data_IF_149733865047
#
_entry.id   IF_149733865047
#
_cell.length_a   1.000
_cell.length_b   1.000
_cell.length_c   1.000
_cell.angle_alpha   90.00
_cell.angle_beta   90.00
_cell.angle_gamma   90.00
#
_symmetry.space_group_name_H-M   'P 1'
#
loop_
_entity.id
_entity.type
_entity.pdbx_description
1 polymer ?
#
# COMPACT_ATOMS: atom_id res chain seq x y z
N UNK A 1 35.62 23.15 -3.30
CA UNK A 1 34.80 24.79 -3.72
C UNK A 1 33.83 24.22 -4.34
N UNK A 2 32.80 24.27 -4.47
CA UNK A 2 31.53 23.75 -5.00
C UNK A 2 31.75 24.68 -6.75
N UNK A 3 31.84 24.29 -7.60
CA UNK A 3 31.69 24.64 -8.95
C UNK A 3 30.38 25.31 -9.14
N UNK A 4 30.52 26.71 -9.15
CA UNK A 4 29.33 27.54 -9.85
C UNK A 4 29.00 26.86 -10.86
N UNK A 5 27.68 26.18 -10.92
CA UNK A 5 26.48 26.40 -11.53
C UNK A 5 25.81 27.04 -12.71
N UNK A 6 26.51 27.40 -13.98
CA UNK A 6 25.80 28.47 -14.85
C UNK A 6 24.44 28.66 -14.01
N UNK A 7 24.78 29.78 -14.14
CA UNK A 7 22.97 31.05 -13.41
C UNK A 7 21.85 30.53 -14.19
N UNK A 8 21.85 30.47 -15.58
CA UNK A 8 21.29 30.11 -16.46
C UNK A 8 20.19 28.74 -16.39
N UNK A 9 20.88 27.82 -15.42
CA UNK A 9 19.82 26.43 -14.95
C UNK A 9 19.13 26.71 -13.60
N UNK A 10 19.21 27.48 -12.94
CA UNK A 10 18.28 27.94 -11.43
C UNK A 10 17.10 28.75 -12.16
N UNK A 11 17.29 29.44 -12.90
CA UNK A 11 16.43 29.93 -13.15
C UNK A 11 15.12 29.14 -14.82
N UNK A 12 15.99 28.09 -14.73
CA UNK A 12 14.73 27.63 -15.79
C UNK A 12 13.53 26.73 -14.48
N UNK A 13 14.31 25.95 -13.72
CA UNK A 13 13.30 25.38 -12.59
C UNK A 13 12.36 26.41 -12.28
N UNK A 14 12.81 27.84 -11.93
CA UNK A 14 11.56 28.80 -11.46
C UNK A 14 10.90 29.20 -12.89
N UNK A 15 11.04 28.92 -14.05
CA UNK A 15 10.50 28.84 -14.83
C UNK A 15 9.20 28.20 -15.04
N UNK A 16 9.65 26.91 -14.82
CA UNK A 16 8.37 25.80 -15.20
C UNK A 16 7.39 26.13 -13.62
N UNK A 17 7.73 26.49 -12.61
CA UNK A 17 7.48 27.44 -11.51
C UNK A 17 6.24 28.17 -11.98
N UNK A 18 6.54 29.52 -12.78
CA UNK A 18 5.88 30.08 -13.52
C UNK A 18 4.68 29.93 -14.13
N UNK A 19 4.91 29.05 -15.11
CA UNK A 19 3.89 28.28 -16.05
C UNK A 19 2.56 27.70 -15.15
N UNK A 20 2.88 27.92 -14.00
CA UNK A 20 1.49 27.75 -12.93
C UNK A 20 1.16 25.56 -12.33
N UNK A 21 2.36 24.97 -12.56
CA UNK A 21 2.51 23.43 -12.41
C UNK A 21 3.20 23.93 -10.50
N UNK A 22 2.53 23.20 -9.76
CA UNK A 22 3.00 23.31 -8.74
C UNK A 22 4.24 22.18 -8.39
N UNK A 23 5.01 22.79 -7.53
CA UNK A 23 6.46 22.15 -7.43
C UNK A 23 5.70 20.41 -7.21
N UNK A 24 4.65 19.61 -6.97
CA UNK A 24 4.50 18.96 -6.62
C UNK A 24 4.02 17.84 -8.08
N UNK A 25 3.44 18.56 -8.86
CA UNK A 25 3.05 18.44 -10.34
C UNK A 25 4.09 18.01 -11.22
N UNK A 26 5.15 19.29 -10.93
CA UNK A 26 6.37 19.09 -11.66
C UNK A 26 6.88 17.45 -11.25
N UNK A 27 7.16 17.26 -9.89
CA UNK A 27 7.48 16.08 -9.26
C UNK A 27 6.81 14.70 -9.87
N UNK A 28 5.60 14.88 -9.83
CA UNK A 28 4.31 13.88 -10.50
C UNK A 28 4.33 13.79 -11.84
N UNK A 29 4.46 14.64 -12.45
CA UNK A 29 4.00 14.46 -13.69
C UNK A 29 5.35 14.73 -14.30
N UNK A 30 6.50 13.21 -14.46
CA UNK A 30 7.13 12.22 -15.28
C UNK A 30 8.39 13.20 -15.75
N UNK A 31 9.31 12.38 -15.49
CA UNK A 31 10.51 11.74 -16.95
C UNK A 31 11.45 11.06 -15.89
N UNK A 32 12.41 10.21 -16.88
CA UNK A 32 13.50 9.77 -16.16
C UNK A 32 14.49 10.67 -16.95
N UNK A 33 15.73 11.33 -16.22
CA UNK A 33 16.53 12.21 -16.35
C UNK A 33 16.90 12.21 -18.33
N UNK A 34 16.69 11.37 -19.04
CA UNK A 34 16.56 11.56 -20.22
C UNK A 34 15.64 12.27 -21.08
N UNK A 35 14.40 11.79 -20.58
CA UNK A 35 13.46 12.43 -21.23
C UNK A 35 13.15 13.93 -20.60
N UNK A 36 13.38 14.07 -19.59
CA UNK A 36 13.44 15.79 -19.07
C UNK A 36 14.27 16.67 -19.58
N UNK A 37 15.61 15.76 -20.12
CA UNK A 37 16.82 16.16 -21.02
C UNK A 37 16.31 16.44 -22.67
N UNK A 38 15.13 15.76 -22.83
CA UNK A 38 14.80 15.83 -24.15
C UNK A 38 13.69 16.94 -24.57
N UNK A 39 12.82 17.41 -23.15
CA UNK A 39 11.70 18.27 -22.99
C UNK A 39 12.61 19.49 -22.93
N UNK A 40 13.36 19.56 -22.39
CA UNK A 40 14.74 20.89 -21.87
C UNK A 40 15.07 20.95 -23.43
N UNK A 41 15.40 20.14 -24.27
CA UNK A 41 16.17 20.40 -25.31
C UNK A 41 15.19 20.77 -26.43
N UNK A 42 14.03 20.28 -26.50
CA UNK A 42 13.13 20.68 -27.11
C UNK A 42 12.41 22.10 -26.96
N UNK A 43 12.30 22.63 -25.72
CA UNK A 43 11.43 23.73 -25.36
C UNK A 43 12.54 25.02 -25.43
N UNK A 44 13.78 24.35 -25.14
CA UNK A 44 15.36 25.74 -24.68
C UNK A 44 15.95 25.95 -25.88
N UNK A 45 16.43 24.70 -26.73
CA UNK A 45 16.81 24.74 -27.38
C UNK A 45 18.61 24.05 -26.85
N UNK A 46 18.44 23.78 -26.05
CA UNK A 46 20.02 23.43 -25.31
C UNK A 46 20.15 22.13 -25.18
N UNK A 47 21.24 21.28 -25.06
CA UNK A 47 21.33 20.24 -24.33
C UNK A 47 21.88 20.38 -22.95
N UNK A 48 20.97 19.57 -22.21
CA UNK A 48 21.27 19.36 -20.92
C UNK A 48 22.06 18.25 -20.68
N UNK A 49 23.15 17.81 -19.64
CA UNK A 49 23.57 16.55 -19.92
C UNK A 49 22.80 15.87 -18.65
N UNK A 50 22.46 14.71 -18.38
CA UNK A 50 21.51 13.86 -17.36
C UNK A 50 22.26 13.74 -16.10
N UNK A 51 23.48 14.22 -15.88
CA UNK A 51 24.33 14.16 -14.89
C UNK A 51 24.03 15.71 -14.33
N UNK A 52 23.99 16.50 -15.45
CA UNK A 52 23.92 18.44 -14.92
C UNK A 52 22.03 18.28 -14.32
N UNK A 53 21.66 17.91 -15.33
CA UNK A 53 20.09 17.64 -14.70
C UNK A 53 20.20 17.00 -13.39
N UNK A 54 20.72 15.62 -12.71
CA UNK A 54 20.34 14.96 -11.58
C UNK A 54 21.46 15.64 -10.42
N UNK A 55 22.38 16.69 -11.06
CA UNK A 55 22.97 17.71 -10.14
C UNK A 55 21.85 18.73 -9.48
N UNK A 56 21.37 19.28 -10.21
CA UNK A 56 20.06 20.29 -10.08
C UNK A 56 19.12 20.56 -9.46
N UNK A 57 18.59 18.90 -9.79
CA UNK A 57 17.35 18.84 -9.08
C UNK A 57 17.86 18.48 -7.49
N UNK A 58 19.19 17.93 -7.39
CA UNK A 58 19.67 17.56 -5.67
C UNK A 58 19.80 19.03 -5.13
N UNK A 59 20.97 20.15 -5.48
CA UNK A 59 20.76 21.53 -5.86
C UNK A 59 19.44 22.24 -4.79
N UNK A 60 18.18 21.61 -5.87
CA UNK A 60 16.70 22.03 -5.22
C UNK A 60 16.02 21.51 -4.34
N UNK A 61 17.05 20.52 -3.70
CA UNK A 61 16.58 19.65 -2.49
C UNK A 61 15.50 18.71 -3.18
N UNK A 62 15.40 17.98 -4.57
CA UNK A 62 14.42 17.15 -5.17
C UNK A 62 15.21 16.20 -5.06
N UNK A 63 14.72 15.08 -4.50
CA UNK A 63 15.34 14.04 -4.23
C UNK A 63 14.67 12.65 -4.61
N UNK A 64 15.75 11.86 -6.07
CA UNK A 64 15.03 10.65 -6.23
C UNK A 64 14.26 9.45 -5.14
N UNK A 65 12.86 9.50 -4.94
CA UNK A 65 12.38 8.75 -3.98
C UNK A 65 11.59 7.81 -4.76
N UNK A 66 11.50 6.68 -4.43
CA UNK A 66 11.01 4.82 -4.67
C UNK A 66 9.79 6.14 -5.24
N UNK A 67 8.83 5.15 -6.02
CA UNK A 67 7.63 5.95 -6.33
C UNK A 67 6.75 4.54 -5.69
N UNK A 68 5.69 5.74 -4.81
CA UNK A 68 4.73 4.74 -4.40
C UNK A 68 3.43 4.54 -5.47
N UNK A 69 3.28 3.21 -5.62
CA UNK A 69 1.95 3.14 -6.68
C UNK A 69 0.95 3.31 -6.06
N UNK A 70 0.30 4.53 -6.22
CA UNK A 70 -1.43 4.65 -5.56
C UNK A 70 -2.26 3.98 -7.24
N UNK A 71 -3.37 3.37 -6.63
CA UNK A 71 -4.50 3.34 -7.51
C UNK A 71 -4.96 4.32 -8.03
N UNK A 72 -4.81 4.43 -9.67
CA UNK A 72 -6.26 5.37 -10.09
C UNK A 72 -7.54 5.23 -9.68
N UNK A 73 -8.05 4.25 -8.88
CA UNK A 73 -9.34 3.81 -8.59
C UNK A 73 -8.92 4.47 -7.62
N UNK A 74 -8.07 4.70 -6.61
CA UNK A 74 -8.35 5.60 -5.19
C UNK A 74 -8.98 6.75 -5.46
N UNK A 75 -9.90 7.16 -4.65
CA UNK A 75 -10.52 8.37 -4.06
C UNK A 75 -10.34 9.17 -2.34
N UNK A 76 -9.72 10.20 -2.78
CA UNK A 76 -9.68 10.43 -1.90
C UNK A 76 -10.59 10.98 -1.16
N UNK A 77 -11.43 11.59 -1.60
CA UNK A 77 -13.13 11.58 -1.22
C UNK A 77 -13.57 10.82 -0.25
N UNK A 78 -13.97 9.77 -0.94
CA UNK A 78 -14.20 8.42 -0.05
C UNK A 78 -13.58 8.06 1.54
N UNK A 79 -12.39 8.19 0.52
CA UNK A 79 -11.13 7.81 2.13
C UNK A 79 -11.37 8.83 3.30
N UNK A 80 -11.36 10.37 2.73
CA UNK A 80 -11.90 11.33 4.18
C UNK A 80 -13.28 11.05 4.68
N UNK A 81 -14.08 10.98 3.83
CA UNK A 81 -15.41 10.65 4.02
C UNK A 81 -15.63 9.31 5.01
N UNK A 82 -14.55 8.37 5.10
CA UNK A 82 -14.44 6.80 5.80
C UNK A 82 -14.01 7.39 6.89
N UNK A 83 -13.03 8.16 6.97
CA UNK A 83 -12.34 8.39 8.38
C UNK A 83 -13.20 8.90 9.01
N UNK A 84 -14.06 10.00 8.82
CA UNK A 84 -14.66 11.30 9.12
C UNK A 84 -15.82 10.03 9.97
N UNK A 85 -16.72 9.13 8.88
CA UNK A 85 -17.87 7.94 10.07
C UNK A 85 -16.85 7.41 11.49
N UNK A 86 -15.72 6.99 10.99
CA UNK A 86 -14.86 6.05 11.92
C UNK A 86 -14.59 6.79 13.14
N UNK A 87 -14.23 7.98 13.35
CA UNK A 87 -13.64 8.82 14.34
C UNK A 87 -15.14 9.52 14.49
N UNK A 88 -16.39 9.91 14.19
CA UNK A 88 -17.70 9.75 15.00
C UNK A 88 -18.08 8.74 15.38
N UNK A 89 -18.09 7.80 15.05
CA UNK A 89 -19.25 6.58 15.61
C UNK A 89 -18.42 5.88 16.58
N UNK A 90 -17.23 5.77 16.28
CA UNK A 90 -16.23 4.04 16.64
C UNK A 90 -15.54 4.38 17.77
N UNK A 91 -14.84 4.20 18.80
CA UNK A 91 -13.67 3.96 19.27
C UNK A 91 -12.63 2.92 19.27
N UNK A 92 -11.46 2.74 19.35
CA UNK A 92 -10.27 2.14 18.91
C UNK A 92 -10.55 0.61 19.80
N UNK A 93 -11.60 0.50 21.06
CA UNK A 93 -11.49 -0.82 21.45
C UNK A 93 -12.36 -1.44 20.79
N UNK A 94 -13.54 -0.58 19.93
CA UNK A 94 -14.93 -1.68 19.68
C UNK A 94 -14.18 -1.92 18.44
N UNK A 95 -12.94 -1.83 17.68
CA UNK A 95 -12.99 -2.63 16.30
C UNK A 95 -11.69 -3.63 16.32
N UNK A 96 -12.30 -4.76 15.40
CA UNK A 96 -11.81 -5.50 15.15
C UNK A 96 -11.30 -5.80 13.53
N UNK A 97 -10.32 -5.83 13.34
CA UNK A 97 -9.86 -5.82 11.79
C UNK A 97 -9.71 -6.91 11.22
N UNK A 98 -9.96 -7.54 10.29
CA UNK A 98 -9.80 -8.84 9.49
C UNK A 98 -9.49 -8.85 8.08
N UNK A 99 -8.26 -9.61 7.54
CA UNK A 99 -7.40 -9.30 6.47
C UNK A 99 -7.11 -10.85 6.29
N UNK A 100 -6.58 -10.70 4.84
CA UNK A 100 -6.45 -11.92 4.20
C UNK A 100 -4.49 -11.62 4.06
N UNK A 101 -3.49 -12.62 4.31
CA UNK A 101 -2.54 -12.52 3.66
C UNK A 101 -1.88 -13.78 3.79
N UNK A 102 -1.21 -13.89 2.40
CA UNK A 102 -0.88 -15.19 1.71
C UNK A 102 0.49 -14.96 1.64
N UNK A 103 1.64 -15.94 1.94
CA UNK A 103 2.95 -16.34 1.63
C UNK A 103 3.09 -17.82 0.57
N UNK A 104 3.65 -17.69 -0.54
CA UNK A 104 4.33 -18.59 -1.66
C UNK A 104 5.66 -18.90 -0.85
N UNK A 105 5.97 -20.23 -0.92
CA UNK A 105 7.16 -20.75 -0.49
C UNK A 105 8.43 -20.49 -1.80
N UNK A 106 7.60 -20.25 -3.27
CA UNK A 106 9.04 -19.11 -4.13
C UNK A 106 9.29 -17.99 -3.97
N UNK A 107 9.07 -17.45 -2.59
CA UNK A 107 9.27 -16.33 -2.65
C UNK A 107 11.00 -16.60 -1.48
N UNK A 108 11.02 -17.60 -1.00
CA UNK A 108 12.43 -17.71 -0.59
C UNK A 108 14.05 -17.50 -1.16
N UNK A 109 13.60 -17.44 -2.60
CA UNK A 109 14.74 -16.72 -3.87
C UNK A 109 15.11 -15.57 -3.32
N UNK A 110 16.43 -15.92 -3.11
CA UNK A 110 17.29 -13.94 -3.33
C UNK A 110 17.09 -13.53 -4.83
N UNK A 111 16.58 -12.29 -4.46
CA UNK A 111 16.48 -11.53 -5.95
C UNK A 111 17.44 -10.90 -6.65
N UNK A 112 18.58 -10.72 -5.54
CA UNK A 112 19.73 -10.22 -6.17
C UNK A 112 21.01 -10.99 -5.24
N UNK A 113 21.85 -10.88 -6.43
CA UNK A 113 23.40 -11.36 -6.28
C UNK A 113 24.24 -10.81 -6.97
N UNK A 114 25.85 -11.10 -6.78
CA UNK A 114 27.19 -10.60 -7.30
C UNK A 114 27.15 -11.15 -8.64
N UNK A 115 27.60 -10.77 -9.21
CA UNK A 115 28.32 -11.21 -10.92
C UNK A 115 29.36 -10.08 -11.53
N UNK A 116 30.34 -10.64 -12.02
CA UNK A 116 31.33 -9.72 -13.09
C UNK A 116 30.29 -8.85 -14.06
N UNK A 117 30.34 -7.25 -14.09
CA UNK A 117 30.17 -6.53 -15.17
C UNK A 117 29.91 -7.15 -16.60
N UNK A 118 28.11 -7.09 -16.46
CA UNK A 118 27.61 -7.31 -17.71
C UNK A 118 27.69 -8.98 -17.65
N UNK A 119 27.58 -9.88 -16.96
CA UNK A 119 27.64 -11.18 -16.61
C UNK A 119 26.56 -11.35 -15.75
N UNK A 120 25.12 -12.05 -15.87
CA UNK A 120 23.98 -12.76 -15.16
C UNK A 120 24.60 -13.48 -13.86
N UNK A 121 24.16 -12.92 -12.77
CA UNK A 121 24.07 -13.92 -11.39
C UNK A 121 23.13 -15.08 -11.67
N UNK A 122 23.59 -16.20 -11.98
CA UNK A 122 22.77 -17.46 -12.19
C UNK A 122 22.85 -18.13 -10.39
N UNK A 123 21.52 -18.78 -10.02
CA UNK A 123 21.35 -19.66 -9.07
C UNK A 123 20.79 -20.62 -9.70
N UNK A 124 20.69 -21.96 -9.09
CA UNK A 124 20.08 -22.72 -9.90
C UNK A 124 19.24 -23.12 -8.06
N UNK A 125 17.64 -22.93 -8.68
CA UNK A 125 16.56 -22.88 -7.67
C UNK A 125 15.97 -24.36 -7.86
N UNK A 126 15.98 -25.36 -6.99
CA UNK A 126 14.47 -26.09 -7.13
C UNK A 126 13.18 -25.57 -7.54
N UNK A 127 13.10 -25.95 -8.47
CA UNK A 127 11.32 -25.54 -8.74
C UNK A 127 10.11 -26.03 -8.17
N UNK A 128 10.47 -25.97 -6.85
CA UNK A 128 9.29 -26.72 -6.03
C UNK A 128 7.72 -26.05 -6.56
N UNK A 129 6.76 -26.72 -6.54
CA UNK A 129 5.35 -26.01 -6.61
C UNK A 129 5.34 -25.90 -5.32
N UNK A 130 5.84 -24.33 -5.32
CA UNK A 130 5.33 -23.97 -3.38
C UNK A 130 4.00 -24.16 -2.91
N UNK A 131 3.93 -24.46 -1.74
CA UNK A 131 2.97 -24.21 -1.14
C UNK A 131 2.71 -22.91 -1.09
N UNK A 132 1.27 -22.31 -1.38
CA UNK A 132 0.87 -21.56 -0.64
C UNK A 132 0.65 -21.49 0.80
N UNK A 133 0.47 -21.24 1.85
CA UNK A 133 -0.11 -20.46 2.85
C UNK A 133 -0.45 -19.25 3.17
N UNK A 134 -2.03 -19.41 4.17
CA UNK A 134 -2.58 -17.87 4.04
C UNK A 134 -2.96 -18.14 5.20
N UNK A 135 -2.93 -17.08 5.61
CA UNK A 135 -3.05 -16.40 7.08
C UNK A 135 -4.57 -15.67 7.27
N UNK A 136 -5.10 -15.65 7.99
CA UNK A 136 -7.05 -15.21 8.11
C UNK A 136 -6.23 -14.79 9.71
N UNK A 137 -5.85 -13.93 10.06
CA UNK A 137 -6.08 -13.17 11.20
C UNK A 137 -7.02 -11.89 11.99
N UNK A 138 -7.60 -11.89 12.89
CA UNK A 138 -8.51 -10.97 13.71
C UNK A 138 -7.02 -10.06 14.32
N UNK A 139 -7.63 -8.57 14.46
CA UNK A 139 -6.57 -8.40 15.46
C UNK A 139 -7.72 -6.72 15.85
N UNK A 140 -7.40 -6.61 17.73
CA UNK A 140 -8.00 -5.51 18.37
C UNK A 140 -6.63 -4.78 18.14
N UNK A 141 -7.22 -3.73 18.86
CA UNK A 141 -6.30 -2.81 19.63
C UNK A 141 -5.30 -3.60 20.39
N UNK A 142 -5.12 -4.35 20.80
CA UNK A 142 -4.01 -5.09 21.85
C UNK A 142 -3.53 -6.19 21.03
N UNK A 143 -4.35 -6.94 20.65
CA UNK A 143 -3.69 -8.07 20.22
C UNK A 143 -3.98 -8.83 19.06
N UNK A 144 -3.73 -10.04 18.37
CA UNK A 144 -4.62 -10.84 17.45
C UNK A 144 -5.68 -11.78 18.84
N UNK A 145 -6.84 -12.09 18.03
CA UNK A 145 -7.74 -12.30 18.79
C UNK A 145 -8.29 -13.97 18.72
N UNK A 146 -8.01 -14.02 17.08
CA UNK A 146 -8.58 -15.39 16.12
C UNK A 146 -7.18 -14.76 15.12
N UNK A 147 -6.96 -16.64 14.20
CA UNK A 147 -5.99 -16.91 13.62
C UNK A 147 -6.16 -17.89 12.91
N UNK A 148 -6.60 -18.59 11.59
CA UNK A 148 -6.82 -19.42 10.78
C UNK A 148 -5.63 -19.65 10.03
N UNK A 149 -4.70 -20.32 9.80
CA UNK A 149 -3.48 -20.77 9.07
C UNK A 149 -3.83 -22.35 8.00
N UNK A 150 -3.67 -22.04 6.72
CA UNK A 150 -4.15 -22.88 5.55
C UNK A 150 -3.27 -22.83 4.35
N UNK A 151 -3.13 -24.27 4.30
CA UNK A 151 -2.97 -23.98 2.56
C UNK A 151 -3.83 -24.01 1.61
N UNK A 152 -3.44 -23.28 0.51
CA UNK A 152 -4.53 -22.63 -0.80
C UNK A 152 -5.29 -21.44 -0.56
N UNK A 153 -5.74 -20.66 -1.12
CA UNK A 153 -6.65 -19.96 -1.08
C UNK A 153 -7.67 -19.40 -0.10
N UNK A 154 -8.05 -18.41 0.24
CA UNK A 154 -9.35 -18.58 1.27
C UNK A 154 -10.59 -18.19 -0.10
N UNK A 155 -11.12 -18.98 0.33
CA UNK A 155 -12.92 -18.72 -0.43
C UNK A 155 -13.94 -18.80 0.83
N UNK A 156 -15.27 -17.88 0.46
CA UNK A 156 -16.56 -17.54 0.98
C UNK A 156 -16.72 -18.15 1.58
N UNK A 157 -16.81 -19.78 1.86
CA UNK A 157 -17.35 -20.41 3.13
C UNK A 157 -15.86 -20.66 4.37
N UNK A 158 -14.82 -20.57 3.82
CA UNK A 158 -13.99 -20.78 4.72
C UNK A 158 -13.71 -19.74 5.51
N UNK A 159 -14.20 -18.47 5.00
CA UNK A 159 -13.93 -16.70 5.83
C UNK A 159 -15.66 -16.62 6.48
N UNK A 160 -16.16 -17.18 5.67
CA UNK A 160 -17.69 -17.13 6.57
C UNK A 160 -17.86 -17.97 8.60
N UNK A 161 -17.00 -19.68 8.13
CA UNK A 161 -16.97 -20.59 8.94
C UNK A 161 -15.71 -19.68 9.82
N UNK A 162 -14.84 -19.06 10.15
CA UNK A 162 -13.65 -18.36 10.44
C UNK A 162 -14.41 -17.18 11.60
N UNK A 163 -15.51 -16.25 10.76
CA UNK A 163 -15.74 -14.98 11.54
C UNK A 163 -17.02 -15.94 12.23
N UNK A 164 -17.76 -16.95 12.09
CA UNK A 164 -18.75 -18.08 12.82
C UNK A 164 -18.49 -18.27 14.21
N UNK A 165 -16.85 -19.08 13.74
CA UNK A 165 -16.27 -20.15 14.53
C UNK A 165 -15.21 -19.31 15.65
N UNK A 166 -14.37 -18.57 15.31
CA UNK A 166 -13.36 -17.40 15.71
C UNK A 166 -13.93 -16.12 16.05
N UNK A 167 -14.37 -15.25 15.63
CA UNK A 167 -14.44 -13.61 15.64
C UNK A 167 -15.23 -13.40 16.19
N UNK A 168 -16.86 -14.31 16.19
CA UNK A 168 -18.20 -14.22 16.64
C UNK A 168 -18.54 -14.35 18.31
N UNK A 169 -17.51 -15.51 18.75
CA UNK A 169 -17.80 -15.58 19.91
C UNK A 169 -17.11 -14.71 20.94
N UNK A 170 -15.86 -13.66 20.56
CA UNK A 170 -15.35 -12.68 21.35
C UNK A 170 -16.01 -11.11 21.05
N UNK A 171 -17.15 -11.10 20.18
CA UNK A 171 -17.86 -10.02 19.77
C UNK A 171 -18.35 -9.90 20.54
N UNK A 172 -18.95 -8.12 20.86
CA UNK A 172 -19.95 -7.87 21.78
C UNK A 172 -20.89 -6.94 20.96
N UNK A 173 -22.07 -6.78 21.23
CA UNK A 173 -22.91 -5.98 20.91
C UNK A 173 -22.38 -4.79 21.27
N UNK A 174 -22.76 -3.61 19.57
CA UNK A 174 -22.83 -1.99 19.78
C UNK A 174 -23.56 -1.32 21.06
N UNK A 175 -22.57 -0.50 21.90
CA UNK A 175 -21.44 0.13 21.73
C UNK A 175 -20.07 -1.00 22.70
N UNK A 176 -20.27 -1.73 23.01
CA UNK A 176 -19.20 -2.13 23.92
C UNK A 176 -17.96 -2.09 22.90
N UNK A 177 -17.25 -2.86 23.72
CA UNK A 177 -15.54 -3.04 22.94
C UNK A 177 -15.63 -4.70 22.16
N UNK A 178 -14.64 -4.61 21.17
CA UNK A 178 -14.98 -5.49 20.28
C UNK A 178 -16.44 -5.57 18.67
N UNK A 179 -17.20 -5.03 18.79
CA UNK A 179 -18.33 -5.40 18.46
C UNK A 179 -18.57 -4.28 17.31
N UNK A 180 -17.41 -4.02 16.41
CA UNK A 180 -17.28 -3.53 15.28
C UNK A 180 -16.45 -4.18 14.15
N UNK A 181 -16.84 -5.23 13.25
CA UNK A 181 -15.33 -5.80 12.61
C UNK A 181 -15.41 -4.70 11.39
N UNK A 182 -14.13 -4.44 10.95
CA UNK A 182 -13.81 -3.82 9.89
C UNK A 182 -12.79 -5.42 8.95
N UNK A 183 -13.43 -4.72 7.81
CA UNK A 183 -12.72 -5.96 6.63
C UNK A 183 -12.61 -5.27 5.21
N UNK A 184 -11.65 -5.80 4.07
CA UNK A 184 -11.49 -5.50 2.90
C UNK A 184 -12.84 -5.56 1.99
N UNK A 185 -13.10 -4.46 1.40
CA UNK A 185 -13.75 -4.32 0.35
C UNK A 185 -14.08 -5.22 -0.64
N UNK A 186 -13.60 -6.10 -1.10
CA UNK A 186 -13.55 -7.43 -1.98
C UNK A 186 -14.56 -8.38 -1.75
N UNK A 187 -15.25 -8.84 -3.09
CA UNK A 187 -16.58 -9.71 -2.76
C UNK A 187 -16.98 -10.72 -2.27
N UNK A 188 -15.36 -11.32 -1.70
CA UNK A 188 -15.21 -12.74 -1.27
C UNK A 188 -15.90 -12.21 0.37
N UNK A 189 -15.90 -10.78 0.62
CA UNK A 189 -15.92 -10.63 2.28
C UNK A 189 -17.87 -10.28 1.67
N UNK A 190 -18.76 -10.08 0.81
CA UNK A 190 -20.06 -9.28 0.85
C UNK A 190 -20.61 -11.12 0.81
N UNK A 191 -20.64 -11.34 2.26
CA UNK A 191 -22.01 -12.50 2.66
C UNK A 191 -23.19 -11.48 2.98
N UNK A 192 -24.24 -11.61 2.25
CA UNK A 192 -25.41 -11.06 2.69
C UNK A 192 -25.95 -11.50 3.73
N UNK A 193 -25.96 -12.99 4.39
CA UNK A 193 -26.59 -13.67 5.18
C UNK A 193 -25.55 -13.57 6.65
N UNK A 194 -24.32 -13.07 6.08
CA UNK A 194 -23.64 -13.28 7.15
C UNK A 194 -23.70 -12.06 7.53
N UNK A 195 -23.75 -10.94 6.87
CA UNK A 195 -23.93 -9.57 7.70
C UNK A 195 -25.44 -9.58 8.57
N UNK A 196 -26.10 -9.80 7.67
CA UNK A 196 -27.59 -9.93 8.21
C UNK A 196 -27.39 -10.74 9.54
N UNK A 197 -26.86 -11.83 9.85
CA UNK A 197 -26.53 -12.03 11.02
C UNK A 197 -25.99 -11.35 11.75
N UNK A 198 -25.32 -11.19 11.25
CA UNK A 198 -23.87 -10.04 12.86
C UNK A 198 -24.78 -8.75 13.02
N UNK A 199 -25.31 -8.36 12.19
CA UNK A 199 -26.39 -7.02 12.46
C UNK A 199 -27.18 -7.24 13.68
N UNK A 200 -28.48 -8.59 13.34
CA UNK A 200 -29.41 -8.99 14.04
C UNK A 200 -28.38 -9.68 15.35
N UNK A 201 -27.36 -10.00 16.00
CA UNK A 201 -26.52 -9.62 16.90
C UNK A 201 -26.00 -8.41 17.69
N UNK A 202 -26.84 -7.30 17.44
CA UNK A 202 -26.26 -6.22 17.36
C UNK A 202 -24.60 -5.81 17.22
N UNK A 203 -24.03 -6.44 16.30
CA UNK A 203 -22.82 -6.18 15.88
C UNK A 203 -22.55 -4.81 14.82
N UNK A 204 -21.54 -4.50 14.55
CA UNK A 204 -21.23 -3.51 13.72
C UNK A 204 -20.51 -3.87 12.44
N UNK A 205 -20.79 -3.93 11.09
CA UNK A 205 -19.90 -4.51 10.01
C UNK A 205 -19.64 -2.91 9.18
N UNK A 206 -18.31 -2.91 8.75
CA UNK A 206 -17.65 -1.88 8.14
C UNK A 206 -16.84 -2.26 7.03
N UNK A 207 -16.89 -1.64 5.58
CA UNK A 207 -16.15 -2.06 4.83
C UNK A 207 -14.83 -1.14 4.44
N UNK A 208 -13.40 -0.97 4.23
CA UNK A 208 -12.54 -0.41 3.62
C UNK A 208 -12.86 0.41 2.31
N UNK A 209 -12.66 1.44 2.51
CA UNK A 209 -12.55 2.32 1.17
C UNK A 209 -11.66 1.87 0.48
N UNK A 210 -11.93 1.26 -1.20
CA UNK A 210 -11.55 0.58 -2.74
C UNK A 210 -9.78 1.48 -2.56
N UNK A 211 -9.18 0.63 -2.58
CA UNK A 211 -7.64 0.65 -2.70
C UNK A 211 -6.64 1.29 -1.33
N UNK A 212 -7.41 0.76 -0.01
CA UNK A 212 -7.31 1.83 0.59
C UNK A 212 -6.46 0.26 1.93
N UNK A 213 -5.50 -0.01 1.87
CA UNK A 213 -4.91 -1.02 2.78
C UNK A 213 -4.20 -0.36 4.05
N UNK A 214 -3.65 1.02 3.87
CA UNK A 214 -3.30 1.62 4.47
C UNK A 214 -4.39 2.06 6.02
N UNK A 215 -5.48 1.86 5.96
CA UNK A 215 -6.51 2.13 6.89
C UNK A 215 -6.73 0.17 7.58
N UNK A 216 -5.57 -0.23 7.43
CA UNK A 216 -5.97 -1.62 8.20
C UNK A 216 -4.55 -1.80 8.76
N UNK A 217 -4.76 -1.71 10.14
CA UNK A 217 -3.31 -1.76 11.17
C UNK A 217 -2.98 -3.36 10.83
N UNK A 218 -3.43 -4.33 10.28
CA UNK A 218 -3.35 -5.86 10.19
C UNK A 218 -1.97 -5.75 9.47
N UNK A 219 -1.72 -4.86 7.79
CA UNK A 219 -1.14 -4.73 6.79
C UNK A 219 0.39 -4.35 7.82
N UNK A 220 0.00 -3.73 8.79
CA UNK A 220 1.41 -3.38 9.31
C UNK A 220 2.48 -5.13 10.24
N UNK A 221 1.51 -5.90 10.77
CA UNK A 221 1.92 -7.07 11.37
C UNK A 221 1.85 -7.63 10.17
N UNK A 222 1.85 -8.12 9.16
CA UNK A 222 2.18 -8.68 7.84
C UNK A 222 3.19 -8.31 7.35
N UNK A 223 3.90 -6.95 7.25
CA UNK A 223 5.14 -6.63 7.06
C UNK A 223 5.76 -7.32 7.72
N UNK A 224 5.77 -7.00 8.74
CA UNK A 224 6.55 -8.04 10.02
C UNK A 224 6.60 -9.57 9.56
N UNK A 225 5.91 -10.01 9.71
CA UNK A 225 5.93 -11.51 9.19
C UNK A 225 6.44 -12.01 8.19
N UNK A 226 6.04 -11.22 6.80
CA UNK A 226 6.81 -11.12 5.65
C UNK A 226 8.27 -10.89 5.64
N UNK A 227 8.78 -9.55 6.50
CA UNK A 227 10.38 -9.44 6.10
C UNK A 227 11.23 -10.84 6.57
#
# INVERSE_FOLDING_TARGET
MPQKFSEDLCWRIIYFYTDGLSTIDIANTLYYLDELAYEMEHLTKKRASIAALWRSLQYLGIIHKKLYKAALERNDIIRAYYLGVIDENYTSNQLIFIDESAKDERSLSRLYGYSSRNVRAHKKVVFVQGRRYTILPALTLEEFVAVDIFEGSCDRKRFVDFILDQVLPIMNPYPNDNSVIIMDNIRIYHDEELIVLLRGLGCHVVFLPPYSPDYNPIEMAFSIIKS
#
